data_IF_874995400764
#
_entry.id   IF_874995400764
#
_cell.length_a   1.000
_cell.length_b   1.000
_cell.length_c   1.000
_cell.angle_alpha   90.00
_cell.angle_beta   90.00
_cell.angle_gamma   90.00
#
_symmetry.space_group_name_H-M   'P 1'
#
loop_
_entity.id
_entity.type
_entity.pdbx_description
1 polymer ?
#
# COMPACT_ATOMS: atom_id res chain seq x y z
N UNK A 1 5.82 28.23 -6.87
CA UNK A 1 6.36 27.28 -7.66
C UNK A 1 6.97 26.06 -6.95
N UNK A 2 8.00 26.31 -6.38
CA UNK A 2 8.16 25.42 -5.41
C UNK A 2 7.26 25.02 -4.45
N UNK A 3 6.61 25.73 -3.54
CA UNK A 3 6.12 25.26 -2.62
C UNK A 3 4.24 24.29 -3.10
N UNK A 4 4.38 24.72 -4.54
CA UNK A 4 2.95 24.31 -4.82
C UNK A 4 3.49 22.97 -5.03
N UNK A 5 4.70 22.44 -5.72
CA UNK A 5 5.60 21.32 -5.82
C UNK A 5 5.55 20.51 -4.81
N UNK A 6 6.49 21.08 -3.75
CA UNK A 6 6.35 21.00 -2.27
C UNK A 6 4.75 20.19 -1.82
N UNK A 7 4.07 20.80 -1.63
CA UNK A 7 2.41 20.27 -1.09
C UNK A 7 2.13 19.62 -1.84
N UNK A 8 2.22 19.15 -3.54
CA UNK A 8 1.85 18.32 -4.48
C UNK A 8 2.28 17.24 -4.33
N UNK A 9 3.74 17.28 -3.71
CA UNK A 9 4.32 15.53 -3.44
C UNK A 9 4.36 15.63 -2.25
N UNK A 10 4.04 16.16 -0.91
CA UNK A 10 3.67 15.89 0.44
C UNK A 10 1.87 14.84 -0.16
N UNK A 11 1.02 15.68 -0.49
CA UNK A 11 -0.23 14.73 -0.27
C UNK A 11 -0.01 13.41 -1.36
N UNK A 12 0.71 13.38 -2.23
CA UNK A 12 0.82 12.19 -3.29
C UNK A 12 1.54 11.04 -1.72
N UNK A 13 2.45 11.07 -0.86
CA UNK A 13 2.90 10.89 0.00
C UNK A 13 1.94 10.74 1.02
N UNK A 14 0.68 11.43 1.26
CA UNK A 14 -0.12 10.70 2.05
C UNK A 14 -1.04 10.40 1.75
N UNK A 15 -1.29 10.21 0.33
CA UNK A 15 -1.91 9.06 -0.32
C UNK A 15 -1.98 8.04 -0.65
N UNK A 16 -0.76 7.51 -0.54
CA UNK A 16 0.47 6.34 -0.61
C UNK A 16 0.18 5.87 0.89
N UNK A 17 0.36 6.48 1.91
CA UNK A 17 0.63 6.06 3.28
C UNK A 17 -1.21 5.29 3.70
N UNK A 18 -1.93 6.22 3.20
CA UNK A 18 -3.53 5.80 3.25
C UNK A 18 -3.94 4.48 2.40
N UNK A 19 -3.41 4.50 1.09
CA UNK A 19 -3.42 3.18 0.50
C UNK A 19 -2.71 1.76 0.75
N UNK A 20 -1.60 2.22 1.66
CA UNK A 20 -0.84 1.23 2.28
C UNK A 20 -1.77 0.74 3.47
N UNK A 21 -2.09 1.65 4.34
CA UNK A 21 -2.86 0.83 5.61
C UNK A 21 -4.40 0.73 5.16
N UNK A 22 -5.29 0.71 4.19
CA UNK A 22 -5.94 0.04 4.17
C UNK A 22 -5.82 -1.56 2.97
N UNK A 23 -4.84 -1.24 2.31
CA UNK A 23 -4.24 -2.72 1.75
C UNK A 23 -3.91 -3.60 2.98
N UNK A 24 -2.88 -3.32 3.84
CA UNK A 24 -2.74 -3.64 4.95
C UNK A 24 -3.34 -4.84 6.19
N UNK A 25 -4.83 -3.41 6.31
CA UNK A 25 -5.88 -3.74 6.87
C UNK A 25 -6.88 -5.09 6.39
N UNK A 26 -6.81 -4.75 4.76
CA UNK A 26 -7.47 -5.89 3.51
C UNK A 26 -6.69 -7.10 4.12
N UNK A 27 -5.48 -7.40 4.27
CA UNK A 27 -4.40 -8.37 3.87
C UNK A 27 -4.67 -9.27 5.54
N UNK A 28 -4.51 -8.50 6.19
CA UNK A 28 -5.21 -8.78 7.83
C UNK A 28 -6.25 -9.51 8.03
N UNK A 29 -7.47 -9.35 6.75
CA UNK A 29 -8.62 -9.52 7.04
C UNK A 29 -8.56 -10.67 6.56
N UNK A 30 -7.91 -10.74 5.15
CA UNK A 30 -8.05 -12.05 4.57
C UNK A 30 -7.16 -13.09 5.22
N UNK A 31 -6.12 -12.74 5.84
CA UNK A 31 -5.10 -13.88 6.50
C UNK A 31 -6.09 -14.30 7.70
N UNK A 32 -6.80 -13.65 8.64
CA UNK A 32 -7.77 -14.46 9.69
C UNK A 32 -8.79 -15.05 9.25
N UNK A 33 -9.20 -15.12 7.73
CA UNK A 33 -9.79 -16.32 6.98
C UNK A 33 -9.53 -17.43 6.96
N UNK A 34 -8.04 -17.40 6.27
CA UNK A 34 -6.90 -18.26 5.82
C UNK A 34 -6.95 -18.98 7.18
N UNK A 35 -6.91 -18.46 8.29
CA UNK A 35 -6.52 -18.86 9.76
C UNK A 35 -7.68 -20.04 9.74
N UNK A 36 -9.08 -19.72 9.88
CA UNK A 36 -10.04 -21.07 10.27
C UNK A 36 -10.15 -21.86 9.27
N UNK A 37 -10.39 -23.21 10.03
CA UNK A 37 -10.35 -24.40 8.60
C UNK A 37 -10.92 -24.49 7.38
N UNK A 38 -12.11 -23.56 7.65
CA UNK A 38 -12.77 -23.36 5.96
C UNK A 38 -11.96 -22.30 5.40
N UNK A 39 -11.56 -21.27 5.90
CA UNK A 39 -10.66 -20.84 5.29
C UNK A 39 -9.22 -21.33 4.36
N UNK A 40 -8.66 -22.06 4.95
CA UNK A 40 -7.51 -23.05 5.00
C UNK A 40 -7.35 -23.41 3.62
N UNK A 41 -8.75 -24.25 3.09
CA UNK A 41 -9.08 -24.98 1.85
C UNK A 41 -9.39 -24.21 1.15
N UNK A 42 -9.66 -22.70 1.04
CA UNK A 42 -10.48 -21.95 0.11
C UNK A 42 -9.42 -21.41 -0.86
N UNK A 43 -9.19 -21.83 -2.19
CA UNK A 43 -8.12 -21.23 -3.34
C UNK A 43 -8.56 -20.03 -3.30
N UNK A 44 -9.63 -19.29 -3.39
CA UNK A 44 -10.01 -18.14 -3.59
C UNK A 44 -9.56 -17.29 -3.06
N UNK A 45 -9.27 -17.49 -1.27
CA UNK A 45 -8.28 -16.54 -0.42
C UNK A 45 -7.09 -16.43 -0.39
N UNK A 46 -6.40 -17.73 -0.90
CA UNK A 46 -5.05 -17.43 -1.40
C UNK A 46 -4.76 -16.58 -2.45
N UNK A 47 -5.59 -16.71 -3.74
CA UNK A 47 -5.76 -15.86 -4.85
C UNK A 47 -5.93 -14.34 -4.28
N UNK A 48 -6.71 -14.29 -3.37
CA UNK A 48 -7.23 -12.75 -3.01
C UNK A 48 -6.00 -12.42 -2.10
N UNK A 49 -5.28 -13.04 -1.40
CA UNK A 49 -4.34 -12.46 -0.49
C UNK A 49 -2.62 -12.35 -1.54
N UNK A 50 -2.49 -13.35 -2.30
CA UNK A 50 -1.31 -12.94 -3.39
C UNK A 50 -2.07 -11.41 -3.97
N UNK A 51 -3.17 -11.53 -4.40
CA UNK A 51 -3.61 -10.19 -5.37
C UNK A 51 -2.96 -8.49 -5.00
N UNK A 52 -3.69 -8.48 -3.31
CA UNK A 52 -3.27 -7.61 -2.20
C UNK A 52 -1.74 -7.56 -1.83
N UNK A 53 -0.91 -8.86 -1.79
CA UNK A 53 0.15 -8.49 -1.32
C UNK A 53 0.34 -7.77 -2.83
N UNK A 54 0.56 -8.09 -4.23
CA UNK A 54 1.00 -7.57 -4.90
C UNK A 54 0.94 -5.98 -5.14
N UNK A 55 -0.47 -5.83 -5.11
CA UNK A 55 -0.85 -4.50 -4.93
C UNK A 55 0.01 -3.40 -3.74
N UNK A 56 0.37 -4.16 -2.71
CA UNK A 56 0.76 -3.37 -1.37
C UNK A 56 1.99 -3.04 -2.12
N UNK A 57 3.07 -3.89 -2.89
CA UNK A 57 4.24 -3.89 -3.07
C UNK A 57 4.37 -2.97 -4.12
N UNK A 58 3.49 -2.71 -5.19
CA UNK A 58 3.05 -1.68 -6.09
C UNK A 58 3.29 0.01 -5.36
N UNK A 59 2.17 0.08 -4.10
CA UNK A 59 2.08 1.19 -3.55
C UNK A 59 3.10 1.28 -3.06
N UNK A 60 3.88 0.78 -2.14
CA UNK A 60 5.29 0.80 -1.48
C UNK A 60 5.98 1.47 -2.58
N UNK A 61 6.52 0.79 -3.38
CA UNK A 61 7.26 1.68 -4.32
C UNK A 61 7.44 2.80 -4.77
N UNK A 62 5.95 2.93 -5.14
CA UNK A 62 5.12 4.30 -5.36
C UNK A 62 6.09 5.43 -4.37
N UNK A 63 5.46 4.96 -3.06
CA UNK A 63 5.92 5.72 -1.81
C UNK A 63 7.22 6.11 -1.72
N UNK A 64 7.89 5.24 -2.24
CA UNK A 64 9.32 5.29 -1.67
C UNK A 64 9.51 6.12 -2.89
N UNK A 65 9.91 6.16 -4.43
CA UNK A 65 9.87 7.06 -4.96
C UNK A 65 9.74 8.14 -4.78
N UNK A 66 8.00 8.59 -4.47
CA UNK A 66 7.34 9.87 -4.11
C UNK A 66 8.15 10.71 -3.14
N UNK A 67 8.87 9.71 -2.57
CA UNK A 67 9.20 10.32 -1.07
C UNK A 67 10.97 10.80 -1.48
N UNK A 68 11.38 9.94 -1.91
CA UNK A 68 12.49 10.73 -2.36
C UNK A 68 12.85 11.71 -3.10
N UNK A 69 11.21 11.72 -3.67
CA UNK A 69 11.58 13.29 -5.03
C UNK A 69 11.12 14.26 -3.80
N UNK A 70 10.08 14.11 -2.87
CA UNK A 70 10.27 14.89 -2.10
C UNK A 70 11.33 15.55 -1.28
N UNK A 71 11.87 14.71 -0.94
CA UNK A 71 13.29 14.93 0.18
C UNK A 71 14.53 15.57 -0.91
N UNK A 72 14.33 15.00 -2.09
CA UNK A 72 15.41 16.17 -3.06
C UNK A 72 14.72 17.64 -3.47
N UNK A 73 13.10 17.63 -3.80
CA UNK A 73 13.06 18.35 -3.76
C UNK A 73 13.10 19.57 -2.45
N UNK A 74 12.94 19.46 -1.38
CA UNK A 74 13.03 20.11 -0.02
C UNK A 74 14.69 20.82 0.03
N UNK A 75 15.58 19.71 -0.38
CA UNK A 75 16.86 20.21 -0.81
C UNK A 75 17.40 20.80 -1.44
#
# INVERSE_FOLDING_TARGET
ELNKKIKKLERQVADCEASIEETESAIAIVEAKMATPEGASDMQLYERHQKLKQQLDGIVEEWERVSMELEETKN
#
